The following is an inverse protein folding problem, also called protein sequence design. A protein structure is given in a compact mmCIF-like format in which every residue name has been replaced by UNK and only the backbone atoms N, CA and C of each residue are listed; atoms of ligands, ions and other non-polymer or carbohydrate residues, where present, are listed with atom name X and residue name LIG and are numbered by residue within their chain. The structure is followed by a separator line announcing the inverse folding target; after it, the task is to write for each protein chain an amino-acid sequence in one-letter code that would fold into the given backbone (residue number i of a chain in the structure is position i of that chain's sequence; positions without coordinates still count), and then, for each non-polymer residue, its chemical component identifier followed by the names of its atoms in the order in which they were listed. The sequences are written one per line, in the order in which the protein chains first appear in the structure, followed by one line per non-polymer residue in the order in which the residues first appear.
data_IF_635747509836
#
_entry.id   IF_635747509836
#
_cell.length_a   1.000
_cell.length_b   1.000
_cell.length_c   1.000
_cell.angle_alpha   90.00
_cell.angle_beta   90.00
_cell.angle_gamma   90.00
#
_symmetry.space_group_name_H-M   'P 1'
#
loop_
_entity.id
_entity.type
_entity.pdbx_description
1 polymer ?
#
# COMPACT_ATOMS: atom_id res chain seq x y z
N UNK A 1 11.89 14.46 14.80
CA UNK A 1 10.62 14.59 14.41
C UNK A 1 10.19 14.49 12.35
N UNK A 2 10.06 15.46 11.99
CA UNK A 2 10.20 15.91 10.27
C UNK A 2 10.97 14.85 9.99
N UNK A 3 12.13 14.02 9.76
CA UNK A 3 13.36 13.39 9.41
C UNK A 3 12.20 11.51 8.97
N UNK A 4 11.60 11.24 10.52
CA UNK A 4 10.97 9.96 10.23
C UNK A 4 9.59 9.73 9.43
N UNK A 5 8.81 10.76 9.44
CA UNK A 5 7.72 10.86 8.40
C UNK A 5 8.35 11.26 6.83
N UNK A 6 9.46 11.43 6.47
CA UNK A 6 9.96 11.69 4.83
C UNK A 6 10.38 10.42 4.64
N UNK A 7 11.01 9.46 5.64
CA UNK A 7 11.69 8.14 4.81
C UNK A 7 10.99 6.88 4.94
N UNK A 8 9.70 7.00 5.81
CA UNK A 8 8.68 6.04 6.11
C UNK A 8 7.79 5.38 5.36
N UNK A 9 7.35 4.86 4.39
CA UNK A 9 6.11 4.31 3.69
C UNK A 9 5.21 4.67 4.54
N UNK A 10 4.39 5.17 3.64
CA UNK A 10 2.82 5.46 4.53
C UNK A 10 2.20 4.49 4.18
N UNK A 11 2.21 3.65 3.20
CA UNK A 11 1.34 1.83 2.93
C UNK A 11 1.89 1.17 3.85
N UNK A 12 2.91 1.34 5.13
CA UNK A 12 3.25 0.24 5.73
C UNK A 12 2.38 0.40 6.98
N UNK A 13 1.30 1.57 6.99
CA UNK A 13 0.42 1.75 8.11
C UNK A 13 -0.72 0.97 8.09
N UNK A 14 -1.24 0.63 6.35
CA UNK A 14 -2.66 -0.16 6.36
C UNK A 14 -1.99 -1.34 6.67
N UNK A 15 -0.74 -1.74 6.21
CA UNK A 15 -0.28 -3.27 6.45
C UNK A 15 -0.17 -3.47 7.79
N UNK A 16 0.35 -2.96 8.58
CA UNK A 16 0.41 -3.22 10.39
C UNK A 16 -1.12 -3.61 10.61
N UNK A 17 -1.83 -2.64 10.18
CA UNK A 17 -3.53 -2.96 10.48
C UNK A 17 -3.93 -4.00 10.41
N UNK A 18 -3.66 -4.71 9.00
CA UNK A 18 -3.72 -6.19 8.52
C UNK A 18 -3.53 -6.99 9.08
N UNK A 19 -2.33 -6.97 8.93
CA UNK A 19 -1.13 -7.64 9.81
C UNK A 19 -2.19 -8.20 11.68
N UNK A 20 -2.31 -6.95 11.67
CA UNK A 20 -2.93 -6.61 13.37
C UNK A 20 -4.26 -7.73 13.38
N UNK A 21 -5.13 -7.58 12.36
CA UNK A 21 -6.74 -8.19 12.34
C UNK A 21 -6.42 -9.65 12.08
N UNK A 22 -5.33 -10.00 10.87
CA UNK A 22 -5.07 -11.67 10.42
C UNK A 22 -4.36 -12.28 11.64
N UNK A 23 -4.38 -11.62 12.96
CA UNK A 23 -3.78 -12.26 14.12
C UNK A 23 -4.40 -12.29 14.98
N UNK A 24 -5.50 -11.47 14.95
CA UNK A 24 -6.90 -11.88 16.16
C UNK A 24 -8.14 -12.62 15.13
N UNK A 25 -7.92 -12.92 13.77
CA UNK A 25 -9.09 -13.99 13.41
C UNK A 25 -8.34 -15.57 12.94
N UNK A 26 -8.79 -16.30 13.97
CA UNK A 26 -8.23 -17.82 13.87
C UNK A 26 -9.86 -18.33 13.51
N UNK A 27 -9.31 -19.62 12.75
CA UNK A 27 -10.59 -20.60 12.26
C UNK A 27 -11.17 -20.71 11.10
N UNK A 28 -11.31 -21.26 10.44
CA UNK A 28 -12.05 -21.85 8.75
C UNK A 28 -13.68 -22.04 8.72
N UNK A 29 -14.49 -21.85 7.63
CA UNK A 29 -15.26 -22.45 7.20
C UNK A 29 -15.64 -23.61 7.16
N UNK A 30 -16.91 -24.44 6.84
CA UNK A 30 -16.58 -26.23 6.23
C UNK A 30 -16.37 -25.50 4.28
N UNK A 31 -16.23 -24.81 3.89
CA UNK A 31 -15.15 -24.71 2.55
C UNK A 31 -13.81 -24.08 2.55
N UNK A 32 -13.08 -24.20 3.89
CA UNK A 32 -11.70 -23.63 4.11
C UNK A 32 -11.44 -22.38 3.76
N UNK A 33 -13.01 -21.75 3.66
CA UNK A 33 -12.52 -19.77 3.82
C UNK A 33 -12.05 -19.54 5.22
N UNK A 34 -11.41 -18.69 4.88
CA UNK A 34 -10.63 -18.33 6.56
C UNK A 34 -11.81 -16.90 7.03
N UNK A 35 -11.33 -17.04 8.48
CA UNK A 35 -12.29 -16.43 9.25
C UNK A 35 -12.02 -14.64 8.76
N UNK A 36 -10.60 -14.73 8.54
CA UNK A 36 -10.30 -13.11 7.84
C UNK A 36 -11.06 -12.78 6.52
N UNK A 37 -10.94 -13.66 5.73
CA UNK A 37 -11.82 -13.50 4.58
C UNK A 37 -13.40 -13.57 4.72
N UNK A 38 -13.87 -13.81 5.61
CA UNK A 38 -15.48 -13.61 5.45
C UNK A 38 -15.50 -12.19 6.48
N UNK A 39 -14.77 -12.36 7.19
CA UNK A 39 -14.89 -10.68 8.28
C UNK A 39 -14.64 -9.49 7.38
N UNK A 40 -13.67 -9.99 6.16
CA UNK A 40 -13.40 -8.74 5.58
C UNK A 40 -14.17 -8.07 4.22
N UNK A 41 -14.98 -9.67 3.74
CA UNK A 41 -15.70 -9.36 2.81
C UNK A 41 -17.23 -9.73 2.72
N UNK A 42 -17.49 -10.24 4.12
CA UNK A 42 -19.22 -10.32 3.73
C UNK A 42 -20.05 -8.85 4.29
N UNK A 43 -20.79 -8.48 2.77
CA UNK A 43 -22.05 -7.21 3.37
C UNK A 43 -22.59 -7.55 4.70
N UNK A 44 -22.92 -8.84 5.20
CA UNK A 44 -23.81 -8.96 6.11
C UNK A 44 -23.33 -8.67 7.67
N UNK A 45 -21.93 -8.23 7.38
CA UNK A 45 -20.96 -7.30 8.58
C UNK A 45 -20.45 -6.21 8.24
N UNK A 46 -20.86 -5.97 7.19
CA UNK A 46 -20.90 -4.44 6.81
C UNK A 46 -22.17 -3.70 7.50
N UNK A 47 -21.39 -2.38 7.55
CA UNK A 47 -22.00 -1.25 7.79
C UNK A 47 -23.12 -0.32 6.49
N UNK A 48 -24.53 -0.22 7.30
CA UNK A 48 -25.55 0.12 6.05
C UNK A 48 -25.00 1.93 6.36
N UNK A 49 -24.55 2.43 5.21
CA UNK A 49 -24.03 3.63 4.54
C UNK A 49 -24.81 4.54 4.05
N UNK A 50 -25.48 3.79 2.50
CA UNK A 50 -26.20 4.38 1.71
C UNK A 50 -27.12 3.28 1.43
N UNK A 51 -28.33 3.47 1.11
CA UNK A 51 -29.35 2.81 0.56
C UNK A 51 -29.13 1.62 1.40
N UNK A 52 -29.28 0.02 -0.19
CA UNK A 52 -28.56 -0.80 0.36
C UNK A 52 -27.32 -0.91 0.52
N UNK A 53 -26.26 -0.51 0.28
CA UNK A 53 -25.16 -0.45 -0.24
C UNK A 53 -24.12 -0.42 1.34
N UNK A 54 -23.83 -1.58 1.86
CA UNK A 54 -23.10 -1.97 3.29
C UNK A 54 -21.69 -1.91 3.11
N UNK A 55 -20.48 -1.24 3.49
CA UNK A 55 -19.31 -0.98 3.89
C UNK A 55 -18.83 -1.75 4.89
N UNK A 56 -17.61 -3.03 4.40
CA UNK A 56 -17.47 -4.17 5.28
C UNK A 56 -15.97 -3.60 5.51
N UNK A 57 -15.30 -4.07 6.37
CA UNK A 57 -14.55 -3.56 7.35
C UNK A 57 -12.72 -3.39 6.01
N UNK A 58 -12.84 -4.57 5.18
CA UNK A 58 -12.61 -4.78 4.33
C UNK A 58 -12.27 -2.92 2.93
N UNK A 59 -13.32 -2.64 3.08
CA UNK A 59 -13.76 -1.63 2.05
C UNK A 59 -13.08 -0.35 2.72
N UNK A 60 -13.23 -0.72 3.88
CA UNK A 60 -12.74 0.69 4.99
C UNK A 60 -11.09 0.86 4.61
N UNK A 61 -10.38 -0.48 5.10
CA UNK A 61 -9.17 -0.51 5.00
C UNK A 61 -8.51 -0.21 3.64
N UNK A 62 -8.81 -0.62 3.00
CA UNK A 62 -8.80 -0.01 1.00
C UNK A 62 -8.67 1.47 1.28
N UNK A 63 -9.90 1.72 1.19
CA UNK A 63 -10.20 3.51 1.45
C UNK A 63 -9.36 4.56 1.65
N UNK A 64 -9.12 3.50 2.86
CA UNK A 64 -7.79 4.12 4.32
C UNK A 64 -6.28 4.12 3.27
N UNK A 65 -6.20 2.96 2.95
CA UNK A 65 -5.19 2.92 1.73
C UNK A 65 -4.35 3.51 0.75
N UNK A 66 -5.94 3.97 0.21
CA UNK A 66 -5.61 4.73 -1.25
C UNK A 66 -5.43 5.83 -0.79
N UNK A 67 -5.95 6.55 0.50
CA UNK A 67 -5.67 7.56 0.93
C UNK A 67 -4.45 7.85 1.53
N UNK A 68 -3.23 6.54 2.03
CA UNK A 68 -2.68 6.74 2.30
C UNK A 68 -1.44 6.79 0.95
N UNK A 69 -1.61 6.13 -0.38
CA UNK A 69 -1.10 6.04 -1.20
C UNK A 69 -0.90 6.77 -1.92
N UNK A 70 -2.00 7.85 -2.21
CA UNK A 70 -2.44 9.07 -2.55
C UNK A 70 -0.95 10.11 -1.79
N UNK A 71 -0.86 10.00 -0.62
CA UNK A 71 0.31 10.97 -0.23
C UNK A 71 1.42 10.38 -0.66
N UNK A 72 1.63 9.01 -0.37
CA UNK A 72 3.39 8.47 -1.17
C UNK A 72 3.60 9.35 -2.18
N UNK A 73 2.49 9.34 -3.65
CA UNK A 73 2.92 9.82 -4.83
C UNK A 73 3.02 11.17 -4.56
N UNK A 74 2.30 12.03 -4.06
CA UNK A 74 2.84 13.54 -3.92
C UNK A 74 3.89 13.72 -3.17
N UNK A 75 4.57 12.99 -2.24
CA UNK A 75 5.80 13.35 -1.92
C UNK A 75 6.71 12.90 -2.54
N UNK A 76 6.35 11.32 -3.74
CA UNK A 76 7.49 11.19 -4.16
C UNK A 76 7.66 11.97 -5.31
N UNK A 77 7.00 13.45 -5.50
CA UNK A 77 7.25 14.05 -6.43
C UNK A 77 8.13 15.45 -5.52
N UNK A 78 8.77 15.41 -4.94
CA UNK A 78 9.46 16.21 -4.30
C UNK A 78 11.05 15.54 -3.93
N UNK A 79 12.02 16.32 -5.02
CA UNK A 79 13.18 16.08 -5.38
C UNK A 79 14.52 16.17 -4.17
N UNK A 80 14.80 14.83 -3.77
CA UNK A 80 15.71 14.94 -2.27
C UNK A 80 16.46 13.50 -2.12
N UNK A 81 17.27 13.68 -1.07
CA UNK A 81 18.03 12.30 -0.55
C UNK A 81 17.33 11.49 -0.28
N UNK A 82 16.18 11.76 0.32
CA UNK A 82 14.76 10.97 1.53
C UNK A 82 14.28 9.89 0.03
N UNK A 83 14.78 10.42 -1.35
CA UNK A 83 14.08 9.28 -2.57
C UNK A 83 14.31 7.96 -2.49
N UNK A 84 15.75 7.87 -2.02
CA UNK A 84 16.19 6.16 -2.34
C UNK A 84 15.95 5.50 -1.00
N UNK A 85 15.93 6.38 -0.22
CA UNK A 85 15.35 5.55 1.25
C UNK A 85 14.40 5.08 1.19
N UNK A 86 13.35 6.26 0.63
CA UNK A 86 12.02 5.49 0.88
C UNK A 86 11.80 4.34 -0.08
N UNK A 87 12.13 4.36 -1.56
CA UNK A 87 12.19 3.59 -2.46
C UNK A 87 12.84 1.93 -1.82
N UNK A 88 14.11 2.11 -1.41
CA UNK A 88 14.27 0.64 -0.92
C UNK A 88 13.30 0.13 0.20
N UNK A 89 12.94 1.06 1.50
CA UNK A 89 11.59 0.62 2.74
C UNK A 89 10.53 0.24 2.13
N UNK A 90 10.05 0.98 1.05
CA UNK A 90 8.47 0.44 0.17
C UNK A 90 8.52 -0.88 -0.72
N UNK A 91 9.96 -0.77 -1.43
CA UNK A 91 10.59 -2.37 -1.79
C UNK A 91 10.23 -3.73 -0.62
N UNK A 92 10.95 -3.36 0.22
CA UNK A 92 10.69 -4.64 1.63
C UNK A 92 9.00 -4.40 1.65
N UNK A 93 8.59 -3.81 2.29
CA UNK A 93 7.06 -3.87 2.77
C UNK A 93 6.57 -4.36 1.23
N UNK A 94 6.64 -4.02 0.07
CA UNK A 94 5.76 -4.91 -0.90
C UNK A 94 6.49 -6.29 -0.88
N UNK A 95 7.83 -6.58 -0.83
CA UNK A 95 8.10 -8.27 -0.65
C UNK A 95 7.30 -8.89 0.57
N UNK A 96 7.51 -8.15 1.70
CA UNK A 96 6.62 -8.94 3.14
C UNK A 96 5.36 -8.95 2.62
N UNK A 97 4.66 -8.01 1.96
CA UNK A 97 2.95 -8.40 2.05
C UNK A 97 2.87 -9.68 0.56
N UNK A 98 3.68 -9.38 -0.16
CA UNK A 98 3.79 -10.45 -1.60
C UNK A 98 4.07 -12.18 -1.05
N UNK A 99 5.11 -11.94 0.18
CA UNK A 99 5.23 -13.45 0.99
C UNK A 99 4.30 -13.79 1.76
N UNK A 100 3.46 -12.76 2.51
CA UNK A 100 2.08 -12.79 3.35
C UNK A 100 0.97 -13.58 2.71
N UNK A 101 0.69 -12.64 1.49
CA UNK A 101 -0.44 -13.18 0.65
C UNK A 101 0.06 -14.49 0.36
N UNK A 102 0.89 -15.17 -0.34
CA UNK A 102 1.57 -16.36 -1.02
C UNK A 102 1.63 -17.27 0.39
N UNK A 103 2.15 -17.21 1.30
CA UNK A 103 2.06 -18.49 2.28
C UNK A 103 0.89 -18.11 3.24
N UNK A 104 0.45 -17.50 3.89
CA UNK A 104 -0.74 -17.14 4.64
C UNK A 104 -2.10 -17.23 4.27
N UNK A 105 -2.95 -18.43 5.04
CA UNK A 105 -4.45 -18.37 4.24
C UNK A 105 -4.90 -17.19 4.78
N UNK A 106 -4.96 -16.59 6.17
CA UNK A 106 -5.58 -15.11 6.49
C UNK A 106 -5.33 -14.04 5.84
N UNK A 107 -3.92 -14.29 4.61
CA UNK A 107 -3.96 -12.75 3.81
C UNK A 107 -4.31 -13.29 2.18
N UNK A 108 -5.17 -14.20 1.69
CA UNK A 108 -5.21 -14.89 0.56
C UNK A 108 -6.51 -14.42 0.57
N UNK A 109 -6.82 -12.95 0.90
CA UNK A 109 -7.92 -12.09 0.36
C UNK A 109 -8.03 -10.70 -0.51
N UNK A 110 -8.72 -10.15 -1.48
CA UNK A 110 -9.00 -9.51 -2.04
C UNK A 110 -8.31 -7.84 -1.44
N UNK A 111 -9.02 -8.16 -0.58
CA UNK A 111 -8.54 -6.55 0.09
C UNK A 111 -6.87 -6.74 0.61
N UNK A 112 -6.38 -7.70 0.93
CA UNK A 112 -4.79 -7.85 0.93
C UNK A 112 -4.49 -7.93 -0.59
N UNK A 113 -4.88 -8.25 -1.41
CA UNK A 113 -4.13 -8.45 -2.58
C UNK A 113 -4.07 -6.86 -3.29
N UNK A 114 -5.45 -6.25 -2.67
CA UNK A 114 -4.99 -5.17 -3.62
C UNK A 114 -4.15 -3.85 -2.57
N UNK A 115 -4.04 -4.29 -1.71
CA UNK A 115 -2.87 -3.37 -0.59
C UNK A 115 -1.82 -4.21 -1.20
N UNK A 116 -1.17 -4.97 -1.52
CA UNK A 116 -0.27 -5.94 -2.13
C UNK A 116 0.30 -5.37 -3.56
N UNK A 117 -1.12 -4.76 -4.03
CA UNK A 117 -0.87 -4.39 -5.54
C UNK A 117 -0.48 -2.85 -5.46
N UNK A 118 -1.30 -1.88 -4.56
CA UNK A 118 -0.18 -0.69 -3.96
C UNK A 118 0.48 -0.29 -3.69
N UNK A 119 1.12 -1.46 -2.83
CA UNK A 119 2.64 -1.85 -2.50
C UNK A 119 3.52 -1.60 -3.84
N UNK A 120 3.20 -2.29 -4.72
CA UNK A 120 3.76 -2.64 -5.80
C UNK A 120 4.20 -1.58 -6.81
N UNK A 121 2.67 -0.92 -7.31
CA UNK A 121 2.80 0.52 -7.39
C UNK A 121 3.08 1.85 -6.71
N UNK A 122 3.71 2.00 -5.22
CA UNK A 122 4.37 2.22 -4.99
C UNK A 122 5.81 2.12 -5.27
N UNK A 123 6.36 1.08 -5.03
CA UNK A 123 7.75 0.87 -5.70
C UNK A 123 7.76 1.23 -7.42
N UNK A 124 7.12 0.95 -8.28
CA UNK A 124 6.84 1.72 -9.59
C UNK A 124 7.17 3.16 -9.84
N UNK A 125 6.23 3.59 -8.88
CA UNK A 125 6.00 5.23 -9.30
C UNK A 125 7.69 5.87 -8.27
N UNK A 126 8.08 5.41 -7.13
CA UNK A 126 8.97 5.80 -6.92
C UNK A 126 10.75 5.39 -8.35
N UNK A 127 10.27 4.37 -8.79
CA UNK A 127 11.89 4.42 -9.77
C UNK A 127 11.41 5.47 -11.07
N UNK A 128 9.59 5.27 -11.50
CA UNK A 128 9.49 6.26 -12.66
C UNK A 128 9.65 7.71 -12.17
N UNK A 129 9.34 8.49 -11.01
CA UNK A 129 9.84 9.30 -10.49
C UNK A 129 11.22 9.74 -10.57
N UNK A 130 12.31 9.03 -10.05
CA UNK A 130 14.14 9.37 -9.64
C UNK A 130 14.19 9.07 -11.48
N UNK A 131 13.77 8.14 -12.49
CA UNK A 131 14.06 8.24 -13.80
C UNK A 131 13.81 9.67 -14.82
N UNK A 132 11.95 10.11 -14.55
CA UNK A 132 12.53 11.41 -15.01
C UNK A 132 12.77 12.82 -14.48
N UNK A 133 12.86 12.69 -13.01
CA UNK A 133 14.05 13.70 -12.59
C UNK A 133 15.39 13.83 -13.10
N UNK A 134 16.03 12.67 -13.57
CA UNK A 134 17.24 12.35 -13.91
C UNK A 134 16.96 12.78 -15.41
N UNK A 135 16.18 12.58 -16.65
CA UNK A 135 16.15 13.09 -17.89
C UNK A 135 16.26 14.47 -17.67
N UNK A 136 15.36 15.13 -17.24
CA UNK A 136 14.99 16.65 -16.70
C UNK A 136 16.45 17.49 -16.56
N UNK A 137 17.42 17.32 -15.45
CA UNK A 137 18.20 17.34 -15.47
C UNK A 137 19.38 17.83 -16.35
N UNK A 138 19.49 16.41 -17.41
CA UNK A 138 20.22 16.27 -18.70
C UNK A 138 19.90 17.68 -20.01
N UNK A 139 18.67 17.91 -19.97
CA UNK A 139 17.88 18.83 -20.96
C UNK A 139 18.78 20.33 -20.62
N UNK A 140 18.74 20.84 -19.38
CA UNK A 140 19.50 21.88 -18.88
C UNK A 140 20.80 22.36 -19.36
N UNK A 141 21.54 21.18 -19.53
CA UNK A 141 22.99 21.10 -19.52
C UNK A 141 23.17 21.83 -20.91
N UNK A 142 22.37 21.70 -22.19
CA UNK A 142 23.11 22.46 -23.01
C UNK A 142 22.92 23.70 -23.63
N UNK A 143 22.58 24.83 -22.87
CA UNK A 143 22.05 25.67 -22.42
C UNK A 143 23.46 26.77 -22.37
N UNK A 144 24.87 26.88 -22.90
CA UNK A 144 26.14 27.85 -22.62
C UNK A 144 26.63 28.02 -23.89
N UNK A 145 26.00 29.49 -24.13
CA UNK A 145 27.08 29.57 -25.58
C UNK A 145 28.15 30.34 -24.77
N UNK A 146 30.02 29.27 -25.84
CA UNK A 146 30.51 30.09 -25.61
C UNK A 146 30.90 30.96 -26.90
#
# INVERSE_FOLDING_TARGET
MRVIFGIFPLLAIPVIIYNMMAFTSSGEDINGVSAMAMSLADPARGWEVFGSWRVTSGDILIILSMGFFFIEILKSTSTGSSTIANHAVSMLVFIVCLIEFLLLKNFQTSAFFILTIMCLLDVLAGVVVTIISARRDFTVGDGVPR
#
